data_IF_413887721140
#
_entry.id   IF_413887721140
#
_cell.length_a   1.000
_cell.length_b   1.000
_cell.length_c   1.000
_cell.angle_alpha   90.00
_cell.angle_beta   90.00
_cell.angle_gamma   90.00
#
_symmetry.space_group_name_H-M   'P 1'
#
loop_
_entity.id
_entity.type
_entity.pdbx_description
1 polymer ?
#
# COMPACT_ATOMS: atom_id res chain seq x y z
N UNK A 1 32.44 1.08 23.17
CA UNK A 1 31.62 1.85 23.31
C UNK A 1 32.44 3.38 22.09
N UNK A 2 32.29 3.39 20.56
CA UNK A 2 32.52 4.21 19.72
C UNK A 2 32.55 5.83 20.18
N UNK A 3 32.90 6.89 19.11
CA UNK A 3 32.46 8.09 19.19
C UNK A 3 30.85 8.50 18.58
N UNK A 4 30.63 7.63 17.70
CA UNK A 4 28.92 7.37 17.29
C UNK A 4 27.92 7.29 18.51
N UNK A 5 28.20 6.46 19.15
CA UNK A 5 27.24 5.73 19.90
C UNK A 5 27.47 6.84 21.15
N UNK A 6 28.31 7.65 21.72
CA UNK A 6 28.31 8.44 22.59
C UNK A 6 27.19 10.25 21.76
N UNK A 7 27.67 10.26 20.59
CA UNK A 7 26.87 11.20 20.27
C UNK A 7 25.58 11.08 19.80
N UNK A 8 25.33 9.92 19.81
CA UNK A 8 23.67 9.05 19.59
C UNK A 8 23.10 9.07 20.56
N UNK A 9 23.98 8.86 22.14
CA UNK A 9 23.29 8.89 23.02
C UNK A 9 22.70 10.27 23.87
N UNK A 10 23.60 10.95 23.65
CA UNK A 10 23.85 13.00 23.66
C UNK A 10 22.70 13.25 22.52
N UNK A 11 22.28 12.84 21.49
CA UNK A 11 21.11 13.88 20.50
C UNK A 11 19.92 13.06 20.72
N UNK A 12 19.83 11.84 21.29
CA UNK A 12 18.44 10.82 21.68
C UNK A 12 17.30 12.34 22.10
N UNK A 13 17.98 13.05 23.42
CA UNK A 13 16.88 14.13 23.32
C UNK A 13 16.13 15.14 22.73
N UNK A 14 17.23 15.78 22.20
CA UNK A 14 17.04 16.39 21.02
C UNK A 14 15.78 15.98 19.87
N UNK A 15 16.74 15.09 19.56
CA UNK A 15 15.82 14.49 18.33
C UNK A 15 13.95 13.72 19.05
N UNK A 16 14.10 13.78 19.58
CA UNK A 16 12.57 13.64 20.37
C UNK A 16 11.69 14.58 20.41
N UNK A 17 12.71 15.94 20.45
CA UNK A 17 11.86 17.44 20.72
C UNK A 17 11.41 17.39 18.96
N UNK A 18 12.14 17.38 18.16
CA UNK A 18 12.14 17.40 16.77
C UNK A 18 11.06 16.67 16.27
N UNK A 19 11.10 15.45 16.76
CA UNK A 19 9.72 14.17 15.84
C UNK A 19 9.04 15.13 16.55
N UNK A 20 8.47 14.99 17.89
CA UNK A 20 7.65 15.57 18.91
C UNK A 20 6.98 17.14 17.69
N UNK A 21 7.77 18.07 17.88
CA UNK A 21 7.55 18.80 17.09
C UNK A 21 6.80 18.72 15.38
N UNK A 22 7.66 18.10 14.99
CA UNK A 22 7.75 18.13 13.33
C UNK A 22 6.04 17.34 13.18
N UNK A 23 5.88 16.52 13.96
CA UNK A 23 4.38 15.78 13.89
C UNK A 23 3.75 16.57 14.57
N UNK A 24 3.83 17.43 15.04
CA UNK A 24 2.36 18.69 15.93
C UNK A 24 1.57 17.19 17.18
N UNK A 25 2.35 16.17 17.47
CA UNK A 25 1.56 15.70 18.63
C UNK A 25 1.93 16.98 20.02
N UNK A 26 0.47 16.29 20.97
CA UNK A 26 0.48 16.70 22.02
C UNK A 26 1.15 15.56 23.16
N UNK A 27 1.22 16.36 24.52
CA UNK A 27 1.70 15.69 25.74
C UNK A 27 1.55 13.94 25.33
N UNK A 28 0.11 14.25 25.45
CA UNK A 28 -0.67 12.78 25.90
C UNK A 28 -0.25 11.74 24.40
N UNK A 29 -0.36 12.46 22.98
CA UNK A 29 0.05 11.49 21.85
C UNK A 29 0.71 11.12 22.12
N UNK A 30 2.14 11.98 21.85
CA UNK A 30 3.57 11.71 22.15
C UNK A 30 4.01 10.56 23.36
N UNK A 31 3.41 10.61 24.47
CA UNK A 31 3.57 9.52 25.52
C UNK A 31 3.20 8.27 24.87
N UNK A 32 1.84 8.25 23.90
CA UNK A 32 1.20 7.39 23.72
C UNK A 32 2.34 6.94 22.31
N UNK A 33 2.68 7.39 21.69
CA UNK A 33 3.84 6.65 20.44
C UNK A 33 4.87 6.19 21.49
N UNK A 34 5.29 6.70 22.55
CA UNK A 34 6.75 6.03 23.03
C UNK A 34 6.08 4.84 23.62
N UNK A 35 5.31 4.64 24.59
CA UNK A 35 4.83 3.38 25.21
C UNK A 35 4.75 2.76 24.16
N UNK A 36 3.95 2.54 22.57
CA UNK A 36 3.80 1.60 21.47
C UNK A 36 5.26 1.33 20.64
N UNK A 37 6.03 1.83 21.16
CA UNK A 37 7.70 1.63 20.26
C UNK A 37 7.44 2.34 19.09
N UNK A 38 6.69 3.36 19.06
CA UNK A 38 6.54 4.00 17.07
C UNK A 38 8.01 5.11 17.27
N UNK A 39 8.41 5.05 17.77
CA UNK A 39 10.06 6.37 17.91
C UNK A 39 10.91 5.21 18.26
N UNK A 40 11.09 3.91 17.88
CA UNK A 40 12.40 3.14 18.83
C UNK A 40 12.94 2.88 17.16
N UNK A 41 11.57 3.15 15.85
CA UNK A 41 12.05 2.61 14.17
C UNK A 41 13.40 3.66 13.94
N UNK A 42 12.99 5.27 14.24
CA UNK A 42 13.75 5.81 13.59
C UNK A 42 14.31 7.06 14.56
N UNK A 43 15.79 6.25 14.54
CA UNK A 43 17.01 7.17 15.44
C UNK A 43 18.02 7.68 14.69
N UNK A 44 18.86 8.38 15.38
CA UNK A 44 19.88 9.07 14.43
C UNK A 44 20.25 8.10 13.70
N UNK A 45 20.95 6.99 13.76
CA UNK A 45 21.25 5.79 12.78
C UNK A 45 20.64 5.48 11.84
N UNK A 46 19.60 5.48 11.70
CA UNK A 46 18.33 4.93 10.45
C UNK A 46 18.39 6.32 9.71
N UNK A 47 18.83 7.73 10.24
CA UNK A 47 18.84 9.00 9.85
C UNK A 47 19.72 9.73 8.68
N UNK A 48 21.01 8.32 8.47
CA UNK A 48 21.90 8.68 7.59
C UNK A 48 21.82 7.99 6.61
N UNK A 49 20.52 7.12 6.01
CA UNK A 49 20.57 6.28 5.23
C UNK A 49 19.23 6.58 4.02
N UNK A 50 19.23 6.31 2.91
CA UNK A 50 17.83 5.88 2.42
C UNK A 50 17.98 4.89 2.05
N UNK A 51 16.33 4.79 1.73
CA UNK A 51 16.18 3.97 0.93
C UNK A 51 15.79 4.24 0.05
N UNK A 52 16.04 2.98 -1.23
CA UNK A 52 16.55 2.62 -2.93
C UNK A 52 16.14 2.16 -3.38
N UNK A 53 14.97 2.46 -3.92
CA UNK A 53 14.22 1.69 -5.25
C UNK A 53 14.53 1.75 -6.44
N UNK A 54 15.68 0.91 -6.91
CA UNK A 54 16.23 0.85 -7.90
C UNK A 54 15.71 0.40 -9.19
N UNK A 55 15.18 0.76 -10.35
CA UNK A 55 14.85 -0.08 -11.51
C UNK A 55 16.03 -1.26 -11.73
N UNK A 56 15.89 -2.57 -12.14
CA UNK A 56 16.79 -3.51 -12.25
C UNK A 56 16.08 -4.19 -13.75
N UNK A 57 14.69 -3.81 -14.13
CA UNK A 57 14.67 -4.48 -15.39
C UNK A 57 13.18 -3.61 -15.74
N UNK A 58 13.27 -3.10 -16.58
CA UNK A 58 12.42 -1.71 -17.53
C UNK A 58 12.03 -2.04 -18.89
N UNK A 59 10.81 -2.53 -19.35
CA UNK A 59 10.12 -2.77 -20.89
C UNK A 59 8.70 -1.87 -21.01
N UNK A 60 9.25 -1.02 -21.55
CA UNK A 60 7.80 0.02 -22.36
C UNK A 60 7.56 1.24 -21.53
N UNK A 61 8.02 0.92 -19.67
CA UNK A 61 7.82 2.25 -18.96
C UNK A 61 7.76 3.59 -19.34
N UNK A 62 6.46 3.59 -19.36
CA UNK A 62 6.02 5.31 -19.86
C UNK A 62 6.48 6.71 -18.53
N UNK A 63 6.72 5.98 -17.59
CA UNK A 63 7.81 6.85 -16.21
C UNK A 63 8.79 7.22 -16.51
N UNK A 64 9.55 6.55 -17.60
CA UNK A 64 10.84 6.11 -17.61
C UNK A 64 11.86 6.32 -16.76
N UNK A 65 11.32 4.99 -15.59
CA UNK A 65 12.42 4.62 -14.55
C UNK A 65 12.84 2.78 -15.27
N UNK A 66 14.36 3.96 -15.87
CA UNK A 66 15.09 2.75 -16.19
C UNK A 66 16.35 2.65 -15.01
N UNK A 67 17.27 1.63 -15.52
CA UNK A 67 18.79 1.76 -14.91
C UNK A 67 19.49 3.04 -14.62
N UNK A 68 19.98 3.40 -13.43
CA UNK A 68 20.62 4.77 -12.92
C UNK A 68 19.37 5.55 -12.63
N UNK A 69 18.21 5.47 -12.89
CA UNK A 69 16.90 6.60 -12.51
C UNK A 69 16.09 5.48 -11.16
N UNK A 70 16.97 5.88 -9.82
CA UNK A 70 15.94 5.39 -8.84
C UNK A 70 15.58 6.18 -8.03
N UNK A 71 14.55 6.06 -7.36
CA UNK A 71 13.55 6.71 -6.67
C UNK A 71 14.26 6.30 -5.11
N UNK A 72 14.03 7.70 -4.46
CA UNK A 72 14.80 7.85 -3.04
C UNK A 72 14.13 7.80 -2.32
N UNK A 73 13.83 7.75 -1.01
CA UNK A 73 12.89 7.93 0.00
C UNK A 73 13.95 8.05 1.32
N UNK A 74 13.72 8.81 2.37
CA UNK A 74 14.32 9.36 3.61
C UNK A 74 13.69 7.82 4.36
N UNK A 75 14.74 7.96 5.50
CA UNK A 75 14.22 6.78 6.36
C UNK A 75 13.04 6.75 7.23
N UNK A 76 12.24 7.60 6.87
CA UNK A 76 10.62 7.60 7.08
C UNK A 76 9.79 7.04 5.97
N UNK A 77 10.41 7.02 4.80
CA UNK A 77 9.89 6.25 3.61
C UNK A 77 8.94 7.38 2.67
N UNK A 78 9.73 8.91 3.17
CA UNK A 78 9.19 10.12 2.54
C UNK A 78 10.05 9.43 1.12
N UNK A 79 8.94 10.30 0.12
CA UNK A 79 10.19 10.63 -1.44
C UNK A 79 10.86 12.03 -1.43
N UNK A 80 11.79 11.72 -2.04
CA UNK A 80 12.99 12.62 -2.23
C UNK A 80 12.98 13.32 -3.32
N UNK A 81 12.52 14.21 -3.35
CA UNK A 81 12.24 14.63 -4.77
C UNK A 81 12.84 15.23 -5.51
N UNK A 82 13.89 15.78 -5.06
CA UNK A 82 14.74 16.46 -5.72
C UNK A 82 15.63 15.24 -6.26
N UNK A 83 16.16 13.98 -5.65
CA UNK A 83 16.65 13.33 -6.02
C UNK A 83 15.88 11.81 -6.99
N UNK A 84 14.37 12.32 -6.99
CA UNK A 84 13.52 11.26 -8.02
C UNK A 84 13.71 12.01 -9.63
N UNK A 85 13.05 11.03 -10.33
CA UNK A 85 12.93 11.72 -11.95
C UNK A 85 11.71 12.56 -11.57
N UNK A 86 11.46 13.35 -12.40
CA UNK A 86 10.42 14.34 -12.25
C UNK A 86 8.52 13.77 -12.44
N UNK A 87 8.74 12.76 -12.98
CA UNK A 87 7.58 12.06 -13.10
C UNK A 87 7.95 10.73 -12.00
N UNK A 88 6.75 10.23 -11.39
CA UNK A 88 7.19 9.32 -10.53
C UNK A 88 5.45 8.56 -10.41
N UNK A 89 5.56 7.44 -11.61
CA UNK A 89 4.34 6.50 -11.90
C UNK A 89 3.73 5.81 -10.87
N UNK A 90 2.94 6.41 -10.36
CA UNK A 90 1.87 5.55 -9.16
C UNK A 90 1.38 3.90 -9.04
N UNK A 91 1.46 3.26 -10.10
CA UNK A 91 1.96 1.92 -10.28
C UNK A 91 2.75 1.16 -9.71
N UNK A 92 3.85 1.96 -10.10
CA UNK A 92 5.13 1.70 -9.31
C UNK A 92 5.48 1.83 -7.89
N UNK A 93 4.89 3.36 -7.44
CA UNK A 93 5.52 3.76 -6.16
C UNK A 93 4.40 2.70 -5.49
N UNK A 94 2.90 2.41 -5.68
CA UNK A 94 2.55 2.05 -4.63
C UNK A 94 2.75 0.45 -4.21
N UNK A 95 3.64 0.16 -5.23
CA UNK A 95 4.30 -1.55 -4.92
C UNK A 95 5.02 -1.54 -3.94
N UNK A 96 5.75 -0.36 -3.70
CA UNK A 96 7.23 -0.37 -2.96
C UNK A 96 6.89 -0.36 -1.66
N UNK A 97 4.92 -0.08 -0.84
CA UNK A 97 4.65 0.23 0.15
C UNK A 97 4.76 -0.93 0.99
N UNK A 98 4.41 -2.16 0.85
CA UNK A 98 4.84 -3.47 1.43
C UNK A 98 6.21 -3.46 2.34
N UNK A 99 7.08 -3.42 1.23
CA UNK A 99 8.89 -3.97 0.92
C UNK A 99 8.80 -2.37 1.90
N UNK A 100 8.38 -0.86 1.84
CA UNK A 100 9.01 -0.56 3.32
C UNK A 100 8.44 -0.93 4.34
N UNK A 101 7.64 -1.55 4.46
CA UNK A 101 7.44 -1.75 6.46
C UNK A 101 8.50 -3.03 6.78
N UNK A 102 8.83 -3.89 5.25
CA UNK A 102 9.58 -5.34 5.64
C UNK A 102 11.11 -4.91 5.97
N UNK A 103 11.16 -3.61 5.50
CA UNK A 103 12.61 -2.62 5.99
C UNK A 103 12.41 -1.94 7.25
N UNK A 104 11.24 -1.39 7.89
CA UNK A 104 11.26 -1.14 8.83
C UNK A 104 11.10 -2.18 10.37
N UNK A 105 10.87 -3.31 9.97
CA UNK A 105 10.71 -4.54 10.65
C UNK A 105 11.99 -4.80 10.81
N UNK A 106 13.16 -4.97 9.63
CA UNK A 106 14.43 -5.57 10.08
C UNK A 106 15.21 -4.04 10.99
N UNK A 107 15.08 -3.08 10.32
CA UNK A 107 15.64 -2.06 11.76
C UNK A 107 15.29 -1.93 13.04
N UNK A 108 13.79 -2.25 13.21
CA UNK A 108 13.31 -2.27 14.81
C UNK A 108 14.08 -3.68 15.26
N UNK A 109 14.68 -5.11 14.58
CA UNK A 109 15.13 -6.25 14.96
C UNK A 109 16.73 -5.98 14.94
N UNK A 110 17.25 -4.67 14.81
CA UNK A 110 18.75 -4.26 14.54
C UNK A 110 19.38 -5.34 12.94
N UNK A 111 19.06 -5.81 12.57
CA UNK A 111 18.84 -6.40 11.11
C UNK A 111 19.31 -5.63 10.22
N UNK A 112 20.18 -5.82 9.21
CA UNK A 112 20.28 -5.41 7.91
C UNK A 112 19.31 -5.30 6.93
N UNK A 113 18.63 -4.19 6.64
CA UNK A 113 17.53 -4.14 5.63
C UNK A 113 17.94 -4.51 4.15
N UNK A 114 19.46 -4.48 3.78
CA UNK A 114 19.54 -5.14 2.53
C UNK A 114 19.84 -7.04 2.52
N UNK A 115 19.52 -7.41 3.69
CA UNK A 115 18.96 -8.80 3.65
C UNK A 115 17.64 -8.99 4.03
N UNK A 116 16.39 -8.60 3.04
CA UNK A 116 15.28 -8.50 3.07
C UNK A 116 15.06 -9.89 2.17
N UNK A 117 14.33 -10.61 2.55
CA UNK A 117 13.56 -11.48 1.38
C UNK A 117 12.97 -11.05 0.33
N UNK A 118 11.70 -10.24 0.30
CA UNK A 118 11.19 -9.36 -0.69
C UNK A 118 11.80 -8.08 -1.02
N UNK A 119 13.01 -8.51 -1.46
CA UNK A 119 13.56 -7.05 -2.02
C UNK A 119 13.57 -6.48 -3.16
N UNK A 120 12.41 -7.71 -4.24
CA UNK A 120 12.03 -7.18 -5.41
C UNK A 120 10.52 -7.06 -5.95
N UNK A 121 10.36 -6.23 -6.40
CA UNK A 121 8.92 -5.75 -6.38
C UNK A 121 8.57 -4.83 -8.20
N UNK A 122 7.55 -5.89 -8.45
CA UNK A 122 7.16 -5.53 -10.10
C UNK A 122 6.23 -4.13 -9.69
N UNK A 123 6.18 -3.45 -10.89
CA UNK A 123 4.59 -2.35 -10.85
C UNK A 123 3.48 -3.33 -11.25
N UNK A 124 2.21 -2.63 -11.01
CA UNK A 124 1.33 -3.21 -11.30
C UNK A 124 0.92 -3.64 -12.49
N UNK A 125 1.39 -2.88 -13.57
CA UNK A 125 1.31 -3.29 -14.95
C UNK A 125 1.67 -4.70 -15.30
N UNK A 126 1.45 -5.15 -16.57
CA UNK A 126 1.64 -6.50 -16.87
C UNK A 126 2.43 -6.38 -18.12
N UNK A 127 3.11 -5.23 -18.69
CA UNK A 127 3.55 -5.10 -19.68
C UNK A 127 3.15 -5.38 -21.22
N UNK A 128 3.63 -4.87 -21.91
CA UNK A 128 2.68 -4.97 -23.87
C UNK A 128 2.83 -5.89 -23.98
N UNK A 129 3.43 -7.19 -23.87
CA UNK A 129 2.93 -9.18 -24.24
C UNK A 129 1.82 -9.25 -23.91
N UNK A 130 1.17 -8.87 -22.90
CA UNK A 130 -0.07 -9.03 -22.28
C UNK A 130 -0.74 -8.12 -21.96
N UNK A 131 -1.12 -7.33 -23.05
CA UNK A 131 -2.03 -5.97 -23.40
C UNK A 131 -1.73 -4.83 -22.77
N UNK A 132 -0.42 -4.69 -21.78
CA UNK A 132 -0.41 -3.55 -21.05
C UNK A 132 0.67 -2.55 -21.36
N UNK A 133 0.99 -1.50 -20.67
CA UNK A 133 1.90 -0.23 -21.25
C UNK A 133 3.28 -0.70 -21.47
N UNK A 134 3.49 -0.83 -20.18
CA UNK A 134 5.07 -1.39 -20.28
C UNK A 134 4.98 -1.85 -18.99
N UNK A 135 6.15 -2.75 -18.26
CA UNK A 135 6.60 -3.35 -16.95
C UNK A 135 7.91 -2.96 -16.43
N UNK A 136 8.00 -2.37 -14.85
CA UNK A 136 9.08 -2.27 -14.39
C UNK A 136 9.23 -3.08 -12.86
N UNK A 137 10.28 -3.51 -12.90
CA UNK A 137 10.56 -4.54 -11.51
C UNK A 137 12.04 -3.59 -10.91
N UNK A 138 11.75 -3.15 -9.61
CA UNK A 138 12.01 -2.62 -8.66
C UNK A 138 13.04 -3.72 -7.79
N UNK A 139 14.55 -3.29 -7.47
CA UNK A 139 15.35 -3.52 -6.15
C UNK A 139 15.26 -2.61 -4.91
N UNK A 140 14.63 -3.10 -3.92
CA UNK A 140 14.70 -2.08 -2.58
C UNK A 140 15.69 -2.32 -1.89
N UNK A 141 16.64 -1.80 -1.79
CA UNK A 141 18.31 -1.30 -0.79
C UNK A 141 18.13 -0.39 0.03
N UNK A 142 19.01 -0.20 1.07
CA UNK A 142 19.28 0.73 1.51
C UNK A 142 21.06 1.23 1.65
N UNK A 143 21.06 2.33 0.92
CA UNK A 143 22.62 3.00 0.78
C UNK A 143 22.50 4.15 2.10
N UNK A 144 24.17 4.25 2.68
CA UNK A 144 24.62 5.65 3.02
C UNK A 144 24.48 6.72 2.20
N UNK A 145 23.72 7.65 3.14
CA UNK A 145 23.73 9.30 2.37
C UNK A 145 25.05 9.87 2.10
N UNK A 146 25.01 10.63 1.56
CA UNK A 146 26.78 11.20 1.50
C UNK A 146 26.20 12.47 2.32
N UNK A 147 27.36 12.69 2.78
CA UNK A 147 27.67 13.92 4.20
C UNK A 147 26.71 15.31 3.30
N UNK A 148 26.35 15.86 2.36
CA UNK A 148 26.04 16.77 2.01
C UNK A 148 24.44 16.90 2.09
N UNK A 149 24.07 15.53 1.32
CA UNK A 149 22.29 15.44 1.86
C UNK A 149 21.83 15.00 3.09
N UNK A 150 22.98 14.03 3.85
CA UNK A 150 22.63 13.93 4.80
C UNK A 150 22.58 15.09 6.11
N UNK A 151 23.29 16.39 6.06
CA UNK A 151 23.30 17.73 6.12
C UNK A 151 22.08 19.00 5.90
N UNK A 152 21.76 18.90 4.42
CA UNK A 152 20.17 19.34 3.91
C UNK A 152 19.15 18.27 4.36
N UNK A 153 18.89 17.13 5.02
CA UNK A 153 18.08 16.39 5.33
C UNK A 153 18.14 17.52 7.11
N UNK A 154 19.03 17.01 7.80
CA UNK A 154 18.92 17.47 8.67
C UNK A 154 18.84 19.21 9.07
N UNK A 155 19.35 19.80 8.35
CA UNK A 155 18.67 21.43 8.35
C UNK A 155 16.96 21.15 7.62
N UNK A 156 16.19 20.41 7.30
CA UNK A 156 15.20 20.59 6.88
C UNK A 156 14.11 19.95 8.57
N UNK A 157 15.27 19.46 9.19
CA UNK A 157 14.11 18.99 10.53
C UNK A 157 14.60 20.13 11.90
N UNK A 158 15.97 20.95 11.81
CA UNK A 158 16.49 22.11 12.33
C UNK A 158 15.30 22.63 12.90
N UNK A 159 14.42 23.58 12.06
CA UNK A 159 13.59 24.48 12.75
C UNK A 159 12.43 23.67 13.85
N UNK A 160 12.47 22.28 13.89
CA UNK A 160 11.39 21.78 14.78
C UNK A 160 12.12 21.17 16.17
N UNK A 161 13.37 21.69 16.94
CA UNK A 161 13.73 21.95 17.65
C UNK A 161 13.34 23.38 18.57
N UNK A 162 12.77 24.16 17.78
CA UNK A 162 12.23 25.62 18.13
C UNK A 162 10.38 25.82 17.87
N UNK A 163 10.32 25.10 16.71
CA UNK A 163 8.65 25.80 16.41
C UNK A 163 7.90 24.01 16.22
N UNK A 164 7.01 24.35 16.31
CA UNK A 164 5.99 23.28 15.61
C UNK A 164 5.49 23.44 14.95
N UNK A 165 5.07 21.95 14.31
CA UNK A 165 4.24 21.63 13.34
C UNK A 165 3.24 21.94 13.49
N UNK A 166 2.24 22.87 13.17
CA UNK A 166 0.99 23.32 13.42
C UNK A 166 0.21 22.41 11.71
N UNK A 167 0.87 22.95 10.90
CA UNK A 167 0.46 21.76 9.45
C UNK A 167 -0.08 20.54 9.89
N UNK A 168 0.83 19.99 10.93
CA UNK A 168 0.80 18.60 10.83
C UNK A 168 -0.40 18.24 11.56
N UNK A 169 -1.11 18.76 12.28
CA UNK A 169 -2.72 18.72 12.73
C UNK A 169 -3.52 19.43 11.05
N UNK A 170 -4.45 18.85 11.15
CA UNK A 170 -5.31 19.14 10.18
C UNK A 170 -7.20 18.91 11.15
N UNK A 171 -7.92 19.66 10.92
CA UNK A 171 -9.07 19.53 11.12
C UNK A 171 -9.60 18.46 10.49
N UNK A 172 -10.64 17.40 11.05
CA UNK A 172 -11.08 16.05 10.18
C UNK A 172 -12.58 16.66 9.29
N UNK A 173 -12.15 17.47 8.64
CA UNK A 173 -13.63 18.55 7.65
C UNK A 173 -14.26 17.42 7.47
N UNK A 174 -14.06 16.30 6.83
CA UNK A 174 -14.67 15.42 6.38
C UNK A 174 -15.68 14.73 6.95
N UNK A 175 -15.04 14.23 8.62
CA UNK A 175 -16.15 13.78 9.62
C UNK A 175 -17.16 15.08 10.11
N UNK A 176 -16.67 16.24 9.82
CA UNK A 176 -17.91 17.48 10.48
C UNK A 176 -18.85 17.62 9.06
N UNK A 177 -18.78 17.12 8.22
CA UNK A 177 -19.36 17.54 6.76
C UNK A 177 -19.70 16.19 6.48
N UNK A 178 -20.10 15.13 7.08
CA UNK A 178 -20.04 13.79 6.47
C UNK A 178 -21.21 13.58 7.17
N UNK A 179 -22.77 13.44 6.19
CA UNK A 179 -24.10 13.14 7.17
C UNK A 179 -24.23 12.02 8.00
N UNK A 180 -24.51 12.01 9.45
CA UNK A 180 -24.97 11.38 9.77
C UNK A 180 -26.28 11.15 10.42
N UNK A 181 -27.39 11.64 9.82
CA UNK A 181 -28.96 11.26 9.78
C UNK A 181 -29.44 11.57 8.59
N UNK A 182 -31.01 11.59 8.42
CA UNK A 182 -31.98 11.82 7.58
C UNK A 182 -31.94 10.77 6.18
N UNK A 183 -30.94 9.94 6.38
CA UNK A 183 -31.31 8.65 5.99
C UNK A 183 -32.44 8.02 5.07
N UNK A 184 -32.68 7.26 4.41
CA UNK A 184 -33.63 6.59 4.36
C UNK A 184 -34.08 5.33 5.89
N UNK A 185 -35.54 5.16 5.73
CA UNK A 185 -35.77 4.18 6.64
C UNK A 185 -35.39 2.85 6.35
N UNK A 186 -34.48 1.56 6.84
CA UNK A 186 -33.90 0.79 6.78
C UNK A 186 -35.19 -0.48 6.04
N UNK A 187 -34.81 -0.93 5.12
CA UNK A 187 -35.92 -2.58 4.99
C UNK A 187 -35.19 -3.58 5.98
N UNK A 188 -35.81 -4.51 5.43
CA UNK A 188 -35.69 -5.87 6.28
C UNK A 188 -33.89 -6.46 6.30
N UNK A 189 -33.44 -5.92 4.49
CA UNK A 189 -32.08 -6.66 4.60
C UNK A 189 -31.30 -5.71 4.86
N UNK A 190 -31.28 -4.10 5.24
CA UNK A 190 -30.51 -3.55 6.10
C UNK A 190 -30.33 -3.74 7.71
N UNK A 191 -31.63 -3.68 7.86
CA UNK A 191 -32.19 -4.20 9.40
C UNK A 191 -31.17 -5.55 9.60
N UNK A 192 -30.92 -6.33 8.81
CA UNK A 192 -30.13 -7.72 8.91
C UNK A 192 -28.61 -7.56 9.20
N UNK A 193 -28.44 -6.77 8.58
CA UNK A 193 -26.61 -5.93 8.77
C UNK A 193 -26.42 -6.40 10.13
N UNK A 194 -24.74 -6.58 10.23
CA UNK A 194 -24.26 -6.83 11.31
C UNK A 194 -23.96 -5.65 12.10
N UNK A 195 -24.88 -4.29 12.30
CA UNK A 195 -24.35 -3.04 12.65
C UNK A 195 -25.37 -2.60 13.35
N UNK A 196 -24.75 -1.79 14.55
CA UNK A 196 -25.46 -1.00 15.43
C UNK A 196 -26.51 -0.21 14.89
N UNK A 197 -27.86 0.17 15.69
CA UNK A 197 -28.98 0.98 14.89
C UNK A 197 -28.26 2.36 14.66
N UNK A 198 -27.87 3.00 15.63
CA UNK A 198 -27.02 4.26 15.82
C UNK A 198 -25.92 4.67 13.93
N UNK A 199 -25.15 3.56 14.51
CA UNK A 199 -24.37 3.23 13.28
C UNK A 199 -25.17 2.85 11.80
N UNK A 200 -26.25 2.56 11.83
CA UNK A 200 -26.83 1.89 10.85
C UNK A 200 -27.66 3.57 10.39
N UNK A 201 -27.94 4.02 10.96
CA UNK A 201 -28.53 5.39 10.89
C UNK A 201 -27.78 6.57 10.11
N UNK A 202 -26.45 6.49 11.12
CA UNK A 202 -25.54 7.01 10.50
C UNK A 202 -24.99 6.39 9.02
N UNK A 203 -24.70 5.61 8.80
CA UNK A 203 -24.32 4.67 7.72
C UNK A 203 -25.34 5.50 6.36
N UNK A 204 -26.84 5.26 6.78
CA UNK A 204 -27.91 5.30 5.59
C UNK A 204 -28.05 7.26 5.28
N UNK A 205 -27.32 7.95 6.64
CA UNK A 205 -27.37 8.99 6.23
C UNK A 205 -26.67 9.88 4.74
N UNK A 206 -25.69 8.57 4.15
CA UNK A 206 -25.18 8.76 3.44
C UNK A 206 -25.69 8.51 1.83
N UNK A 207 -26.63 9.09 0.64
CA UNK A 207 -26.85 8.18 -1.02
C UNK A 207 -25.62 7.18 -1.10
N UNK A 208 -24.51 7.68 -1.22
CA UNK A 208 -23.13 7.06 -1.34
C UNK A 208 -22.81 5.34 -0.95
N UNK A 209 -23.28 5.88 0.30
CA UNK A 209 -23.36 4.31 1.07
C UNK A 209 -24.91 3.35 1.41
N UNK A 210 -25.50 4.16 1.04
CA UNK A 210 -26.77 3.47 0.47
C UNK A 210 -26.77 2.38 -0.86
N UNK A 211 -26.24 3.65 -1.64
CA UNK A 211 -25.87 3.12 -2.74
C UNK A 211 -25.05 2.14 -3.26
N UNK A 212 -24.52 1.52 -2.17
CA UNK A 212 -23.15 0.78 -2.33
C UNK A 212 -23.83 -0.69 -1.74
N UNK A 213 -24.73 -0.25 -0.50
CA UNK A 213 -25.37 -1.25 0.32
C UNK A 213 -26.53 -1.96 -0.54
N UNK A 214 -27.28 -1.34 -1.80
CA UNK A 214 -28.02 -1.81 -2.99
C UNK A 214 -27.62 -2.31 -3.67
N UNK A 215 -26.47 -2.31 -4.01
CA UNK A 215 -25.67 -3.01 -5.03
C UNK A 215 -24.92 -4.33 -4.70
N UNK A 216 -25.01 -4.57 -3.26
CA UNK A 216 -24.52 -5.54 -2.67
C UNK A 216 -26.11 -7.08 -2.73
N UNK A 217 -27.21 -6.46 -2.74
CA UNK A 217 -28.29 -6.92 -2.44
C UNK A 217 -28.86 -7.22 -4.21
N UNK A 218 -28.43 -6.42 -5.04
CA UNK A 218 -28.97 -6.87 -6.42
C UNK A 218 -27.87 -7.57 -7.05
N UNK A 219 -26.89 -7.77 -6.38
CA UNK A 219 -25.58 -8.81 -7.06
C UNK A 219 -25.42 -9.75 -6.57
N UNK A 220 -26.17 -9.87 -5.55
CA UNK A 220 -26.00 -10.95 -4.85
C UNK A 220 -25.78 -12.69 -5.10
N UNK A 221 -26.71 -12.99 -6.12
CA UNK A 221 -25.88 -13.62 -7.08
C UNK A 221 -25.05 -14.08 -7.78
N UNK A 222 -24.41 -12.80 -7.88
CA UNK A 222 -22.83 -12.64 -8.96
C UNK A 222 -21.73 -12.96 -8.05
N UNK A 223 -20.62 -13.58 -8.79
CA UNK A 223 -19.26 -13.52 -8.24
C UNK A 223 -18.42 -12.94 -9.24
N UNK A 224 -17.38 -12.12 -8.35
CA UNK A 224 -16.19 -11.81 -9.05
C UNK A 224 -15.49 -13.12 -8.84
N UNK A 225 -14.88 -13.05 -10.17
CA UNK A 225 -14.24 -14.27 -10.44
C UNK A 225 -12.96 -13.98 -11.08
N UNK A 226 -11.85 -14.22 -10.15
CA UNK A 226 -10.40 -14.07 -10.15
C UNK A 226 -9.78 -15.29 -11.21
N UNK A 227 -9.38 -15.37 -12.41
CA UNK A 227 -9.12 -16.50 -12.91
C UNK A 227 -7.37 -16.49 -13.72
N UNK A 228 -6.63 -17.41 -12.86
CA UNK A 228 -5.28 -17.70 -13.08
C UNK A 228 -5.16 -17.68 -14.69
N UNK A 229 -4.34 -16.66 -15.11
CA UNK A 229 -4.05 -16.91 -16.83
C UNK A 229 -2.21 -17.10 -16.88
N UNK A 230 -2.13 -17.59 -16.57
CA UNK A 230 -0.74 -18.26 -16.40
C UNK A 230 0.33 -18.00 -14.91
N UNK A 231 0.87 -19.12 -14.45
CA UNK A 231 1.69 -19.28 -13.50
C UNK A 231 2.89 -19.88 -13.72
N UNK A 232 3.72 -19.31 -13.20
CA UNK A 232 5.57 -19.23 -13.55
C UNK A 232 6.09 -19.55 -12.07
N UNK A 233 6.41 -20.86 -11.59
CA UNK A 233 7.11 -21.07 -10.16
C UNK A 233 6.46 -20.63 -8.96
N UNK A 234 4.81 -20.65 -8.81
CA UNK A 234 4.27 -20.03 -8.20
C UNK A 234 4.26 -20.87 -6.81
N UNK A 235 4.88 -20.66 -5.71
CA UNK A 235 5.02 -21.59 -4.63
C UNK A 235 3.79 -21.81 -3.80
N UNK A 236 3.10 -21.06 -3.70
CA UNK A 236 1.65 -21.06 -3.05
C UNK A 236 0.80 -22.13 -4.05
N UNK A 237 1.28 -22.63 -5.32
CA UNK A 237 0.56 -24.06 -5.80
C UNK A 237 -0.75 -23.20 -6.81
N UNK A 238 -1.05 -22.25 -6.75
CA UNK A 238 -1.71 -21.63 -8.16
C UNK A 238 -0.95 -21.87 -9.10
N UNK A 239 -1.95 -22.30 -10.25
CA UNK A 239 -2.21 -22.85 -11.74
C UNK A 239 -3.00 -22.16 -12.47
N UNK A 240 -2.64 -22.35 -13.72
CA UNK A 240 -3.33 -21.36 -15.10
C UNK A 240 -4.87 -22.18 -14.68
N UNK A 241 -5.84 -21.80 -14.97
CA UNK A 241 -6.96 -22.39 -14.44
C UNK A 241 -7.79 -22.10 -13.29
N UNK A 242 -7.37 -21.80 -12.30
CA UNK A 242 -7.28 -21.66 -10.83
C UNK A 242 -8.27 -20.34 -10.52
N UNK A 243 -9.49 -20.32 -10.10
CA UNK A 243 -10.35 -19.25 -10.17
C UNK A 243 -10.61 -19.17 -8.49
N UNK A 244 -10.30 -18.14 -8.21
CA UNK A 244 -10.55 -17.40 -6.50
C UNK A 244 -12.13 -16.40 -7.19
N UNK A 245 -13.15 -17.30 -5.74
CA UNK A 245 -14.31 -16.43 -6.12
C UNK A 245 -14.23 -15.29 -4.90
N UNK A 246 -15.24 -14.52 -5.20
CA UNK A 246 -15.02 -13.30 -4.03
C UNK A 246 -17.04 -13.42 -4.55
N UNK A 247 -17.50 -13.18 -3.58
CA UNK A 247 -18.93 -12.33 -3.09
C UNK A 247 -19.26 -11.39 -3.79
N UNK A 248 -20.22 -10.43 -3.90
CA UNK A 248 -20.75 -9.03 -4.50
C UNK A 248 -20.11 -8.03 -3.36
N UNK A 249 -19.72 -8.56 -1.78
CA UNK A 249 -19.40 -7.80 -1.19
C UNK A 249 -17.83 -7.60 -1.21
N UNK A 250 -17.00 -8.17 -2.04
CA UNK A 250 -15.53 -8.66 -1.82
C UNK A 250 -14.89 -9.65 -0.73
N UNK A 251 -15.95 -10.69 -0.13
CA UNK A 251 -15.23 -11.61 0.49
C UNK A 251 -14.89 -12.75 -0.40
N UNK A 252 -13.58 -13.17 -0.24
CA UNK A 252 -13.34 -14.29 -0.43
C UNK A 252 -13.97 -15.60 -0.21
N UNK A 253 -14.67 -16.64 -1.28
CA UNK A 253 -15.52 -17.58 -0.76
C UNK A 253 -14.49 -18.82 -0.91
N UNK A 254 -13.98 -19.44 0.23
CA UNK A 254 -13.23 -20.66 0.45
C UNK A 254 -13.55 -21.55 -0.62
N UNK A 255 -12.87 -22.47 -1.43
CA UNK A 255 -12.64 -23.80 -2.27
C UNK A 255 -13.37 -24.90 -1.07
N UNK A 256 -13.84 -26.00 -1.27
CA UNK A 256 -15.25 -26.59 -1.15
C UNK A 256 -13.21 -27.87 -0.40
N UNK A 257 -12.37 -28.05 -1.45
CA UNK A 257 -10.99 -28.94 -1.51
C UNK A 257 -10.00 -28.05 -0.06
N UNK A 258 -10.16 -27.32 0.25
CA UNK A 258 -9.46 -26.08 1.34
C UNK A 258 -8.50 -25.65 1.09
N UNK A 259 -8.90 -25.23 -0.37
CA UNK A 259 -7.09 -24.87 -1.02
C UNK A 259 -7.11 -23.55 -0.57
N UNK A 260 -6.70 -23.03 0.24
CA UNK A 260 -6.60 -21.23 0.20
C UNK A 260 -6.18 -20.33 -0.94
N UNK A 261 -6.38 -19.22 -0.92
CA UNK A 261 -6.08 -18.34 -1.68
C UNK A 261 -4.57 -17.37 -1.25
N UNK A 262 -3.84 -17.15 -2.27
CA UNK A 262 -2.66 -16.57 -1.27
C UNK A 262 -3.20 -14.91 -1.15
N UNK A 263 -2.04 -14.29 0.43
CA UNK A 263 -2.51 -12.91 0.01
C UNK A 263 -1.67 -12.06 -0.87
N UNK A 264 -0.77 -12.72 -1.20
CA UNK A 264 0.11 -11.68 -2.49
C UNK A 264 -0.44 -11.70 -3.66
N UNK A 265 -1.59 -12.55 -4.36
CA UNK A 265 -2.79 -12.53 -5.04
C UNK A 265 -3.65 -11.25 -5.10
N UNK A 266 -4.13 -11.14 -3.57
CA UNK A 266 -5.27 -10.79 -3.50
C UNK A 266 -4.43 -9.59 -3.16
N UNK A 267 -4.04 -9.24 -2.63
CA UNK A 267 -3.32 -8.03 -2.52
C UNK A 267 -3.22 -6.86 -3.80
N UNK A 268 -2.69 -7.47 -4.79
CA UNK A 268 -2.53 -6.98 -6.05
C UNK A 268 -3.87 -7.07 -6.97
N UNK A 269 -4.94 -8.07 -7.09
CA UNK A 269 -5.88 -7.77 -7.58
C UNK A 269 -7.16 -6.93 -7.10
N UNK A 270 -7.05 -6.50 -5.35
CA UNK A 270 -8.06 -5.68 -4.52
C UNK A 270 -8.29 -4.30 -5.38
N UNK A 271 -7.51 -3.84 -6.34
CA UNK A 271 -7.94 -2.50 -7.11
C UNK A 271 -9.25 -2.96 -8.19
N UNK A 272 -8.71 -4.39 -8.59
CA UNK A 272 -9.67 -4.43 -9.56
C UNK A 272 -10.79 -5.69 -9.29
N UNK A 273 -11.15 -5.82 -7.94
CA UNK A 273 -12.24 -5.80 -6.92
C UNK A 273 -13.14 -4.35 -6.91
N UNK A 274 -12.15 -3.58 -6.49
CA UNK A 274 -12.94 -2.29 -6.34
C UNK A 274 -13.45 -1.34 -7.28
N UNK A 275 -13.19 -1.59 -8.33
CA UNK A 275 -13.45 -1.25 -10.06
C UNK A 275 -15.16 -1.93 -10.31
N UNK A 276 -14.80 -3.50 -9.82
CA UNK A 276 -16.06 -4.01 -10.31
C UNK A 276 -17.41 -3.83 -9.11
N UNK A 277 -16.84 -3.36 -7.67
CA UNK A 277 -17.71 -2.78 -6.45
C UNK A 277 -18.32 -1.53 -6.84
N UNK A 278 -17.65 -0.79 -7.37
CA UNK A 278 -18.15 0.76 -8.29
C UNK A 278 -19.30 0.48 -9.32
N UNK A 279 -18.55 0.03 -10.15
CA UNK A 279 -19.90 -0.66 -11.46
C UNK A 279 -20.73 -1.23 -10.88
N UNK A 280 -21.13 -2.00 -10.02
CA UNK A 280 -21.75 -2.57 -9.47
C UNK A 280 -23.26 -1.90 -8.73
N UNK A 281 -22.30 -0.66 -7.95
CA UNK A 281 -22.80 0.24 -7.27
C UNK A 281 -23.86 1.60 -8.35
N UNK A 282 -22.96 1.80 -9.46
CA UNK A 282 -23.43 2.33 -10.41
C UNK A 282 -24.02 2.28 -11.42
N UNK A 283 -24.26 0.96 -11.70
CA UNK A 283 -25.32 0.00 -12.89
C UNK A 283 -24.12 0.01 -14.16
N UNK A 284 -23.01 0.09 -13.91
CA UNK A 284 -22.01 0.74 -14.89
C UNK A 284 -21.67 -0.59 -16.01
N UNK A 285 -21.58 -0.94 -16.76
CA UNK A 285 -21.14 -1.92 -18.02
C UNK A 285 -19.49 -2.79 -17.25
N UNK A 286 -19.78 -4.24 -17.04
CA UNK A 286 -18.92 -5.19 -16.07
C UNK A 286 -17.84 -5.58 -17.68
N UNK A 287 -17.43 -5.32 -18.96
CA UNK A 287 -16.83 -5.37 -19.71
C UNK A 287 -16.02 -4.40 -19.90
N UNK A 288 -14.59 -4.57 -20.39
CA UNK A 288 -13.65 -3.71 -20.61
C UNK A 288 -12.58 -4.03 -21.15
N UNK A 289 -11.71 -3.51 -21.58
CA UNK A 289 -10.55 -3.17 -21.96
C UNK A 289 -9.40 -3.66 -20.44
N UNK A 290 -10.04 -2.74 -19.85
CA UNK A 290 -8.95 -2.46 -18.46
C UNK A 290 -9.57 -4.15 -17.80
N UNK A 291 -10.58 -4.70 -17.98
CA UNK A 291 -10.68 -5.95 -17.44
C UNK A 291 -9.86 -7.22 -17.77
N UNK A 292 -9.73 -7.32 -19.23
CA UNK A 292 -9.37 -8.07 -20.07
C UNK A 292 -7.61 -7.85 -20.00
N UNK A 293 -7.06 -7.29 -19.27
CA UNK A 293 -5.71 -7.27 -19.23
C UNK A 293 -5.22 -7.68 -18.10
N UNK A 294 -4.64 -8.62 -18.27
CA UNK A 294 -4.24 -9.62 -17.08
C UNK A 294 -3.58 -8.60 -15.72
N UNK A 295 -3.72 -8.78 -14.66
CA UNK A 295 -2.35 -8.31 -13.71
C UNK A 295 -1.32 -9.07 -12.95
N UNK A 296 -0.11 -8.68 -12.23
CA UNK A 296 0.75 -9.75 -11.61
C UNK A 296 0.25 -9.99 -10.30
N UNK A 297 0.51 -11.15 -9.50
CA UNK A 297 0.60 -10.73 -8.04
C UNK A 297 2.02 -9.96 -7.45
N UNK A 298 2.19 -10.09 -6.26
CA UNK A 298 3.74 -9.51 -5.54
C UNK A 298 4.64 -10.30 -5.81
N UNK A 299 4.52 -11.66 -6.07
CA UNK A 299 5.49 -12.78 -6.07
C UNK A 299 6.77 -12.64 -6.78
N UNK A 300 6.63 -11.62 -8.26
CA UNK A 300 7.91 -12.08 -8.99
C UNK A 300 8.40 -12.35 -9.73
N UNK A 301 8.69 -12.63 -11.09
CA UNK A 301 8.81 -13.97 -11.81
C UNK A 301 10.35 -14.27 -11.43
N UNK A 302 10.97 -15.27 -11.70
CA UNK A 302 12.51 -15.77 -11.25
C UNK A 302 13.05 -15.77 -12.64
N UNK A 303 14.36 -14.79 -12.41
CA UNK A 303 15.05 -15.45 -10.96
C UNK A 303 14.76 -14.73 -9.76
N UNK A 304 14.44 -13.37 -10.33
CA UNK A 304 14.44 -12.17 -9.30
C UNK A 304 13.40 -12.17 -8.27
N UNK A 305 12.24 -12.81 -7.89
CA UNK A 305 11.37 -13.38 -7.37
C UNK A 305 11.91 -13.94 -6.17
N UNK A 306 10.92 -14.04 -5.03
CA UNK A 306 11.03 -14.56 -3.72
C UNK A 306 10.29 -15.83 -3.79
N UNK A 307 8.92 -15.73 -4.77
CA UNK A 307 7.54 -16.77 -4.54
C UNK A 307 6.97 -16.94 -6.32
N UNK A 308 7.87 -17.01 -6.86
CA UNK A 308 7.30 -16.94 -8.24
C UNK A 308 5.93 -15.98 -8.59
N UNK A 309 5.80 -16.15 -10.05
CA UNK A 309 4.95 -15.40 -10.71
C UNK A 309 3.66 -15.96 -10.92
N UNK A 310 2.20 -14.85 -10.83
CA UNK A 310 0.74 -15.46 -11.67
C UNK A 310 0.30 -14.19 -12.02
N UNK A 311 -0.53 -14.54 -12.69
CA UNK A 311 -0.94 -13.46 -14.11
C UNK A 311 -2.64 -13.78 -13.60
N UNK A 312 -3.20 -12.95 -13.80
CA UNK A 312 -4.94 -12.54 -13.15
C UNK A 312 -6.03 -11.87 -13.22
N UNK A 313 -6.88 -12.64 -14.38
CA UNK A 313 -7.81 -11.41 -14.81
C UNK A 313 -9.20 -11.28 -13.78
N UNK A 314 -9.98 -10.62 -13.86
CA UNK A 314 -11.04 -10.14 -12.99
C UNK A 314 -12.23 -10.28 -14.19
N UNK A 315 -13.76 -11.00 -13.82
CA UNK A 315 -14.94 -11.02 -14.28
C UNK A 315 -16.04 -10.87 -13.39
N UNK A 316 -17.18 -10.78 -13.64
CA UNK A 316 -17.94 -10.75 -13.01
C UNK A 316 -19.17 -11.89 -13.82
N UNK A 317 -19.48 -12.81 -12.46
CA UNK A 317 -20.39 -13.95 -13.56
C UNK A 317 -21.80 -14.29 -12.46
N UNK A 318 -22.36 -14.61 -13.22
CA UNK A 318 -24.10 -14.59 -12.20
C UNK A 318 -24.04 -16.38 -12.34
N UNK A 319 -24.18 -16.30 -10.65
CA UNK A 319 -24.16 -17.78 -10.82
C UNK A 319 -26.28 -18.49 -10.97
#
# INVERSE_FOLDING_TARGET
MGLMDILNLLSKPLFKIIVKNRWGYTEQEYRKAMELGLLEAVDMEAMTYWLVAEPVCSSHCSGCHNEGRSLYFNPMGMLIRHKCPPGVCIHGLSQLSPVIYDYYDHMLQGKDPNQMIFDHVSCTDAGLELGGLGNNLFRVRREKMPFLEYLRFMLTMAPYLVVKNERARGDCKAVREAPTSGGPEPDEFMKGLPIEAEELEAFLASPKRVRRLRSVERYKDHRMVIRVVSSRACIAGHKEGDEFILDSMGRVLPKEDGSGVCIMALAKIWWRVMLMMERMASDGEFESKLFDLPMNCYGTGLPLGACGEIMMKVELRKI
#
